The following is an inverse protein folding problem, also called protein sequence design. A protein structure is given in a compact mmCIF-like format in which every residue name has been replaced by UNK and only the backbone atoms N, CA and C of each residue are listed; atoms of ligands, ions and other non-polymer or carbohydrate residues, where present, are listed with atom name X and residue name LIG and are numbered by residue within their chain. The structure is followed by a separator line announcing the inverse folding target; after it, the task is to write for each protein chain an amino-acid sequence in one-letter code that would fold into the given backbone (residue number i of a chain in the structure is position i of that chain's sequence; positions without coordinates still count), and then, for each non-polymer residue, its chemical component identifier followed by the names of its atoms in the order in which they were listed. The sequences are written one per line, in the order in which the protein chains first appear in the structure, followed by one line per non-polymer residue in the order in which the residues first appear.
data_IF_624137091288
#
_entry.id   IF_624137091288
#
_cell.length_a   1.000
_cell.length_b   1.000
_cell.length_c   1.000
_cell.angle_alpha   90.00
_cell.angle_beta   90.00
_cell.angle_gamma   90.00
#
_symmetry.space_group_name_H-M   'P 1'
#
loop_
_entity.id
_entity.type
_entity.pdbx_description
1 polymer ?
#
# COMPACT_ATOMS: atom_id res chain seq x y z
N UNK A 1 8.06 -2.65 17.63
CA UNK A 1 7.79 -4.52 17.38
C UNK A 1 7.32 -5.01 16.42
N UNK A 2 5.91 -4.33 16.11
CA UNK A 2 5.24 -5.17 15.03
C UNK A 2 5.17 -5.04 13.93
N UNK A 3 5.85 -3.75 13.55
CA UNK A 3 6.13 -3.30 12.01
C UNK A 3 7.60 -3.88 11.84
N UNK A 4 8.30 -4.69 12.81
CA UNK A 4 9.46 -5.55 13.05
C UNK A 4 9.10 -6.72 12.51
N UNK A 5 8.06 -7.30 12.73
CA UNK A 5 7.18 -8.88 12.15
C UNK A 5 6.65 -8.82 10.91
N UNK A 6 6.31 -7.36 10.55
CA UNK A 6 6.17 -7.23 9.46
C UNK A 6 6.68 -7.48 8.03
N UNK A 7 7.75 -6.48 8.38
CA UNK A 7 9.49 -6.28 7.69
C UNK A 7 9.62 -8.13 6.89
N UNK A 8 9.46 -9.30 8.30
CA UNK A 8 10.19 -10.07 8.47
C UNK A 8 8.92 -11.29 6.81
N UNK A 9 7.75 -10.48 7.57
CA UNK A 9 6.67 -11.50 6.70
C UNK A 9 6.95 -11.06 5.31
N UNK A 10 6.92 -9.54 5.00
CA UNK A 10 7.47 -9.14 3.44
C UNK A 10 8.43 -9.65 2.73
N UNK A 11 9.62 -9.62 3.38
CA UNK A 11 10.51 -10.04 3.47
C UNK A 11 10.51 -11.52 3.46
N UNK A 12 10.18 -12.11 3.27
CA UNK A 12 9.59 -14.02 2.83
C UNK A 12 9.09 -14.09 1.95
N UNK A 13 7.76 -13.20 1.51
CA UNK A 13 7.22 -12.86 0.20
C UNK A 13 7.88 -12.70 -0.70
N UNK A 14 8.68 -11.38 -0.65
CA UNK A 14 9.46 -10.95 -1.49
C UNK A 14 10.40 -12.08 -1.87
N UNK A 15 11.35 -12.82 -0.83
CA UNK A 15 11.94 -14.03 -1.43
C UNK A 15 11.12 -15.08 -2.03
N UNK A 16 10.04 -15.36 -2.07
CA UNK A 16 9.47 -16.37 -2.65
C UNK A 16 9.08 -15.94 -3.77
N UNK A 17 8.55 -14.37 -4.40
CA UNK A 17 8.49 -14.11 -5.84
C UNK A 17 9.91 -13.96 -6.25
N UNK A 18 11.07 -13.77 -5.98
CA UNK A 18 12.31 -13.43 -6.58
C UNK A 18 12.32 -15.27 -6.94
N UNK A 19 12.13 -16.16 -6.31
CA UNK A 19 12.26 -17.30 -7.00
C UNK A 19 11.57 -18.33 -7.59
N UNK A 20 10.32 -17.42 -7.91
CA UNK A 20 9.66 -17.88 -8.90
C UNK A 20 9.40 -16.98 -10.34
N UNK A 21 9.93 -15.87 -10.49
CA UNK A 21 9.67 -14.72 -11.29
C UNK A 21 9.86 -14.99 -12.27
N UNK A 22 11.00 -16.19 -12.69
CA UNK A 22 11.12 -16.68 -14.27
C UNK A 22 10.16 -17.91 -14.36
N UNK A 23 9.06 -18.33 -13.43
CA UNK A 23 8.61 -19.55 -13.77
C UNK A 23 6.89 -19.16 -14.14
N UNK A 24 6.81 -18.47 -15.53
CA UNK A 24 6.09 -18.46 -16.06
C UNK A 24 5.77 -19.46 -17.06
N UNK A 25 4.56 -19.69 -16.40
CA UNK A 25 4.02 -21.22 -17.21
C UNK A 25 3.78 -21.78 -18.83
N UNK A 26 2.52 -21.29 -19.02
CA UNK A 26 1.96 -21.41 -20.68
C UNK A 26 1.09 -19.68 -20.71
N UNK A 27 1.02 -19.25 -19.52
CA UNK A 27 0.36 -17.71 -19.30
C UNK A 27 0.60 -16.83 -19.91
N UNK A 28 0.45 -15.69 -20.04
CA UNK A 28 0.81 -14.27 -20.51
C UNK A 28 2.46 -13.92 -20.10
N UNK A 29 3.05 -13.05 -20.54
CA UNK A 29 4.21 -12.79 -19.85
C UNK A 29 4.02 -11.74 -19.37
N UNK A 30 4.80 -11.33 -18.01
CA UNK A 30 4.66 -9.83 -17.81
C UNK A 30 4.60 -8.50 -18.36
N UNK A 31 5.77 -8.63 -19.21
CA UNK A 31 5.62 -7.66 -20.26
C UNK A 31 4.37 -7.00 -20.96
N UNK A 32 3.48 -8.32 -21.53
CA UNK A 32 2.15 -8.03 -22.30
C UNK A 32 1.30 -7.51 -21.23
N UNK A 33 1.32 -7.72 -19.95
CA UNK A 33 -0.05 -7.27 -19.03
C UNK A 33 0.21 -6.30 -18.56
N UNK A 34 1.71 -5.75 -18.09
CA UNK A 34 1.25 -4.93 -16.80
C UNK A 34 1.54 -3.44 -17.83
N UNK A 35 0.93 -2.43 -17.51
CA UNK A 35 0.90 -1.33 -17.56
C UNK A 35 1.22 -0.17 -16.66
N UNK A 36 2.80 -0.35 -16.72
CA UNK A 36 4.11 0.43 -16.46
C UNK A 36 3.52 1.81 -15.86
N UNK A 37 3.06 2.99 -16.99
CA UNK A 37 2.53 4.06 -16.89
C UNK A 37 1.04 4.19 -15.74
N UNK A 38 0.58 3.39 -15.83
CA UNK A 38 -0.59 3.57 -14.74
C UNK A 38 -0.65 3.11 -13.20
N UNK A 39 0.59 1.67 -13.13
CA UNK A 39 1.07 1.73 -11.95
C UNK A 39 2.50 2.48 -11.48
N UNK A 40 3.03 2.92 -12.39
CA UNK A 40 3.90 4.36 -11.72
C UNK A 40 2.87 5.26 -11.40
N UNK A 41 1.68 5.91 -12.51
CA UNK A 41 1.33 7.12 -11.52
C UNK A 41 0.31 6.27 -10.24
N UNK A 42 -0.36 5.60 -10.47
CA UNK A 42 -0.86 4.77 -8.75
C UNK A 42 0.35 4.96 -7.73
N UNK A 43 1.77 4.63 -8.11
CA UNK A 43 2.20 4.27 -6.77
C UNK A 43 3.21 6.23 -6.51
N UNK A 44 3.04 7.08 -7.56
CA UNK A 44 3.22 8.03 -7.18
C UNK A 44 1.73 8.83 -6.28
N UNK A 45 1.24 8.45 -6.41
CA UNK A 45 -0.48 8.83 -5.97
C UNK A 45 -0.07 8.47 -4.54
N UNK A 46 0.11 7.22 -4.21
CA UNK A 46 0.52 6.44 -2.92
C UNK A 46 1.88 7.34 -2.24
N UNK A 47 2.59 7.72 -2.61
CA UNK A 47 3.95 8.28 -2.53
C UNK A 47 3.39 9.89 -1.60
N UNK A 48 2.57 10.38 -2.82
CA UNK A 48 1.76 11.58 -2.57
C UNK A 48 1.12 11.73 -1.12
N UNK A 49 0.49 10.12 -1.06
CA UNK A 49 -0.12 10.20 0.50
C UNK A 49 0.53 9.88 1.53
N UNK A 50 2.10 9.52 1.29
CA UNK A 50 3.27 9.69 2.51
C UNK A 50 3.37 10.78 2.94
N UNK A 51 3.29 11.44 2.10
CA UNK A 51 3.77 13.20 2.31
C UNK A 51 2.62 14.05 3.14
N UNK A 52 1.46 14.19 2.40
CA UNK A 52 0.47 14.25 3.36
C UNK A 52 0.05 13.74 5.05
N UNK A 53 0.42 12.33 5.17
CA UNK A 53 0.57 11.93 6.22
C UNK A 53 1.39 12.71 7.41
N UNK A 54 2.76 12.70 6.85
CA UNK A 54 3.81 13.63 7.44
C UNK A 54 2.96 15.08 7.80
N UNK A 55 2.38 15.86 7.11
CA UNK A 55 1.99 17.05 7.21
C UNK A 55 0.68 17.04 8.16
N UNK A 56 -0.25 15.87 8.30
CA UNK A 56 -1.18 16.05 9.57
C UNK A 56 -0.63 15.41 10.81
N UNK A 57 0.50 14.66 10.83
CA UNK A 57 1.49 14.19 11.71
C UNK A 57 1.82 15.76 12.69
N UNK A 58 2.37 16.43 11.29
CA UNK A 58 3.35 18.03 11.67
C UNK A 58 1.81 19.11 12.03
N UNK A 59 0.90 18.77 12.01
CA UNK A 59 -0.32 19.58 11.98
C UNK A 59 -0.63 18.84 14.03
N UNK A 60 -0.47 17.93 14.26
CA UNK A 60 -1.44 17.23 15.20
C UNK A 60 -0.31 17.58 16.48
N UNK A 61 0.90 17.57 15.72
CA UNK A 61 2.16 18.15 17.00
C UNK A 61 1.75 19.69 17.38
N UNK A 62 1.01 20.51 16.27
CA UNK A 62 1.23 21.77 16.66
C UNK A 62 0.05 22.69 17.42
N UNK A 63 -0.92 21.31 17.52
CA UNK A 63 -2.56 21.45 18.06
C UNK A 63 -3.77 22.14 17.37
N UNK A 64 -3.32 21.93 16.20
CA UNK A 64 -4.19 22.58 14.85
C UNK A 64 -4.87 21.48 14.62
N UNK A 65 -5.93 21.08 14.89
CA UNK A 65 -7.18 20.05 14.65
C UNK A 65 -7.72 20.45 13.29
N UNK A 66 -7.91 20.93 13.13
CA UNK A 66 -8.40 21.42 11.81
C UNK A 66 -7.35 20.96 10.67
N UNK A 67 -6.05 21.18 10.73
CA UNK A 67 -5.52 20.92 9.58
C UNK A 67 -4.87 19.48 9.43
N UNK A 68 -4.96 18.79 10.68
CA UNK A 68 -4.88 17.43 11.64
C UNK A 68 -5.64 17.03 10.61
N UNK A 69 -7.36 16.84 10.32
CA UNK A 69 -8.49 16.39 10.19
C UNK A 69 -8.31 16.35 8.29
N UNK A 70 -7.95 17.89 7.89
CA UNK A 70 -7.88 18.13 6.16
C UNK A 70 -6.46 16.70 5.70
N UNK A 71 -5.58 17.09 6.32
CA UNK A 71 -4.15 16.04 5.61
C UNK A 71 -4.53 14.50 6.11
N UNK A 72 -5.25 14.54 6.93
CA UNK A 72 -6.41 12.78 7.34
C UNK A 72 -7.17 12.25 6.10
N UNK A 73 -8.12 13.45 5.70
CA UNK A 73 -8.68 13.15 4.88
C UNK A 73 -8.27 12.98 3.37
N UNK A 74 -7.12 13.72 2.86
CA UNK A 74 -6.51 13.66 1.79
C UNK A 74 -5.59 12.43 1.80
N UNK A 75 -4.89 12.33 3.13
CA UNK A 75 -4.19 10.96 2.83
C UNK A 75 -4.97 9.67 2.49
N UNK A 76 -6.31 9.71 3.28
CA UNK A 76 -7.14 8.37 2.85
C UNK A 76 -8.14 8.95 1.45
N UNK A 77 -8.34 10.06 0.66
CA UNK A 77 -8.89 9.61 -0.51
C UNK A 77 -7.45 9.27 -1.35
N UNK A 78 -6.00 9.50 -0.73
CA UNK A 78 -5.31 9.18 -1.74
C UNK A 78 -4.77 7.82 -1.62
N UNK A 79 -4.83 7.10 -0.26
CA UNK A 79 -4.89 5.79 0.12
C UNK A 79 -6.10 5.06 -1.11
N UNK A 80 -7.34 5.63 -0.77
CA UNK A 80 -8.00 4.63 -1.37
C UNK A 80 -8.46 4.99 -3.10
N UNK A 81 -7.48 6.05 -3.49
CA UNK A 81 -7.31 6.07 -5.14
C UNK A 81 -6.65 4.71 -5.38
N UNK A 82 -5.30 4.42 -4.78
CA UNK A 82 -4.43 3.62 -5.28
C UNK A 82 -5.12 2.07 -4.71
N UNK A 83 -5.69 1.60 -3.85
CA UNK A 83 -6.42 0.69 -3.44
C UNK A 83 -7.56 0.22 -5.11
N UNK A 84 -8.11 1.50 -5.18
CA UNK A 84 -9.13 1.02 -6.36
C UNK A 84 -8.29 0.98 -7.56
N UNK A 85 -6.63 1.74 -7.80
CA UNK A 85 -5.98 1.17 -8.92
C UNK A 85 -5.67 -0.42 -9.21
N UNK A 86 -5.27 -0.82 -7.79
CA UNK A 86 -4.95 -1.92 -8.00
C UNK A 86 -6.30 -2.92 -7.74
N UNK A 87 -7.32 -2.55 -7.76
CA UNK A 87 -8.56 -3.45 -8.08
C UNK A 87 -8.44 -3.80 -9.27
N UNK A 88 -8.81 -2.52 -9.95
CA UNK A 88 -8.87 -2.43 -11.17
C UNK A 88 -7.52 -3.10 -12.24
N UNK A 89 -6.22 -2.98 -11.93
CA UNK A 89 -5.13 -3.97 -12.46
C UNK A 89 -5.31 -5.66 -12.20
N UNK A 90 -5.62 -5.84 -11.23
CA UNK A 90 -6.04 -7.32 -10.77
C UNK A 90 -7.41 -7.65 -11.66
N UNK A 91 -7.87 -6.97 -12.14
CA UNK A 91 -9.25 -7.40 -12.62
C UNK A 91 -8.43 -7.26 -14.25
N UNK A 92 -7.95 -6.49 -14.51
CA UNK A 92 -7.60 -6.17 -15.99
C UNK A 92 -6.55 -7.56 -16.43
N UNK A 93 -5.69 -8.12 -15.28
CA UNK A 93 -4.60 -9.35 -15.53
C UNK A 93 -5.37 -10.55 -15.74
N UNK A 94 -6.74 -10.71 -14.24
CA UNK A 94 -7.28 -11.82 -14.38
C UNK A 94 -8.09 -11.87 -15.89
N UNK A 95 -8.55 -10.80 -16.49
CA UNK A 95 -9.45 -10.94 -17.87
C UNK A 95 -8.47 -11.25 -19.09
N UNK A 96 -6.97 -10.73 -19.06
CA UNK A 96 -6.13 -10.97 -19.63
C UNK A 96 -5.44 -12.77 -20.12
N UNK A 97 -6.04 -13.31 -18.58
CA UNK A 97 -5.62 -14.79 -18.60
C UNK A 97 -4.52 -15.25 -17.47
N UNK A 98 -4.00 -13.90 -17.07
CA UNK A 98 -3.39 -14.27 -15.66
C UNK A 98 -4.23 -14.04 -14.14
N UNK A 99 -4.87 -15.15 -13.92
CA UNK A 99 -5.24 -16.06 -13.41
C UNK A 99 -4.28 -16.46 -12.07
N UNK A 100 -4.95 -16.55 -10.42
CA UNK A 100 -4.23 -16.93 -9.80
C UNK A 100 -3.39 -18.36 -9.63
N UNK A 101 -4.32 -19.05 -10.12
CA UNK A 101 -3.83 -20.70 -10.74
C UNK A 101 -3.07 -20.55 -11.50
N UNK A 102 -2.85 -19.73 -12.66
CA UNK A 102 -2.41 -19.84 -14.42
C UNK A 102 -0.73 -20.68 -13.89
N UNK A 103 -0.28 -19.53 -13.32
CA UNK A 103 1.83 -19.96 -12.99
C UNK A 103 1.95 -19.76 -11.77
N UNK A 104 3.15 -20.24 -11.14
CA UNK A 104 3.90 -19.98 -10.06
C UNK A 104 4.55 -18.72 -9.88
N UNK A 105 4.33 -18.15 -10.78
CA UNK A 105 5.13 -16.37 -11.25
C UNK A 105 3.18 -16.01 -10.83
N UNK A 106 2.28 -15.67 -11.40
CA UNK A 106 1.26 -14.95 -10.99
C UNK A 106 0.64 -15.53 -9.23
N UNK A 107 0.72 -16.54 -8.74
CA UNK A 107 0.65 -17.31 -7.36
C UNK A 107 1.31 -16.34 -6.37
N UNK A 108 2.34 -16.14 -6.94
CA UNK A 108 3.40 -15.64 -6.31
C UNK A 108 3.62 -14.19 -6.36
N UNK A 109 3.05 -13.66 -7.43
CA UNK A 109 2.63 -12.09 -7.55
C UNK A 109 1.68 -11.86 -6.87
N UNK A 110 0.34 -12.43 -6.68
CA UNK A 110 -0.65 -12.25 -6.52
C UNK A 110 -1.19 -12.02 -4.89
N UNK A 111 -0.18 -13.15 -4.40
CA UNK A 111 0.17 -13.31 -2.60
C UNK A 111 0.73 -12.04 -1.92
N UNK A 112 2.05 -11.43 -2.95
CA UNK A 112 2.65 -11.12 -2.39
C UNK A 112 2.17 -9.02 -2.57
N UNK A 113 1.44 -8.87 -3.74
CA UNK A 113 0.60 -7.71 -4.27
C UNK A 113 -0.79 -7.71 -3.06
N UNK A 114 -0.85 -8.47 -3.12
CA UNK A 114 -2.46 -8.62 -2.52
C UNK A 114 -2.34 -8.39 -0.70
N UNK A 115 -1.52 -9.36 -0.28
CA UNK A 115 -1.23 -8.87 0.97
C UNK A 115 -0.76 -7.34 1.08
N UNK A 116 0.32 -6.83 0.31
CA UNK A 116 0.09 -5.43 0.53
C UNK A 116 -0.96 -4.41 0.14
N UNK A 117 -2.26 -5.05 -0.32
CA UNK A 117 -3.21 -4.38 -0.58
C UNK A 117 -4.20 -4.55 0.47
N UNK A 118 -4.10 -5.74 1.03
CA UNK A 118 -4.58 -6.03 2.70
C UNK A 118 -4.09 -5.20 3.36
N UNK A 119 -2.78 -4.88 3.28
CA UNK A 119 -2.26 -3.74 4.67
C UNK A 119 -3.03 -2.57 4.53
N UNK A 120 -2.77 -1.71 3.00
CA UNK A 120 -2.73 -0.42 2.42
C UNK A 120 -4.43 -0.54 2.95
N UNK A 121 -5.34 -1.21 2.63
CA UNK A 121 -7.04 -1.23 3.21
C UNK A 121 -7.06 -1.25 4.82
N UNK A 122 -6.25 -1.73 5.24
CA UNK A 122 -6.24 -1.98 7.26
C UNK A 122 -5.89 -0.58 7.53
N UNK A 123 -4.79 0.05 6.80
CA UNK A 123 -4.13 1.46 6.62
C UNK A 123 -5.56 2.58 6.52
N UNK A 124 -6.08 2.09 5.72
CA UNK A 124 -6.88 3.39 5.54
C UNK A 124 -8.07 2.90 6.56
N UNK A 125 -8.45 2.05 6.70
CA UNK A 125 -9.70 1.51 8.03
C UNK A 125 -9.19 2.60 9.68
N UNK A 126 -7.82 2.44 9.10
CA UNK A 126 -7.17 2.98 10.92
C UNK A 126 -7.20 4.42 10.64
N UNK A 127 -6.64 5.51 9.67
CA UNK A 127 -6.72 6.33 8.90
C UNK A 127 -8.68 7.18 9.18
N UNK A 128 -9.07 6.16 8.95
CA UNK A 128 -10.89 6.44 8.95
C UNK A 128 -11.09 6.53 10.69
N UNK A 129 -10.92 5.49 11.03
CA UNK A 129 -11.32 5.43 12.29
C UNK A 129 -10.71 6.59 13.29
N UNK A 130 -9.27 6.88 12.93
CA UNK A 130 -8.52 7.60 13.78
C UNK A 130 -9.11 9.60 13.39
N UNK A 131 -9.80 9.78 12.70
CA UNK A 131 -10.31 11.08 11.87
C UNK A 131 -11.74 10.92 12.59
N UNK A 132 -12.31 9.70 12.88
CA UNK A 132 -13.83 9.54 13.87
C UNK A 132 -13.32 9.56 15.24
N UNK A 133 -12.43 9.18 15.79
CA UNK A 133 -11.82 8.99 17.57
C UNK A 133 -11.62 10.57 17.53
N UNK A 134 -10.46 11.54 16.39
CA UNK A 134 -10.45 12.97 16.68
C UNK A 134 -11.64 13.72 16.40
N UNK A 135 -12.86 13.54 15.67
CA UNK A 135 -13.85 14.60 15.92
C UNK A 135 -14.40 14.15 17.02
N UNK A 136 -14.99 12.98 17.48
CA UNK A 136 -15.24 12.84 18.96
C UNK A 136 -14.49 13.30 19.89
N UNK A 137 -13.79 13.59 19.80
CA UNK A 137 -12.84 13.92 20.94
C UNK A 137 -12.13 12.37 21.59
N UNK A 138 -12.41 11.31 21.57
CA UNK A 138 -12.21 10.02 21.55
C UNK A 138 -10.62 9.33 21.60
N UNK A 139 -10.04 10.28 21.72
CA UNK A 139 -8.29 9.64 21.17
C UNK A 139 -7.79 9.52 23.30
N UNK A 140 -7.25 7.56 22.87
CA UNK A 140 -6.36 7.60 24.31
C UNK A 140 -4.91 8.57 23.96
N UNK A 141 -4.95 8.55 24.86
CA UNK A 141 -3.73 9.43 25.28
C UNK A 141 -3.42 10.37 24.25
N UNK A 142 -2.24 10.92 24.15
CA UNK A 142 -1.69 12.44 23.25
C UNK A 142 -2.39 11.86 21.72
N UNK A 143 -2.78 12.68 21.45
CA UNK A 143 -3.05 13.06 20.12
C UNK A 143 -2.53 12.73 18.80
N UNK A 144 -1.05 13.81 19.08
CA UNK A 144 -0.14 13.76 18.43
C UNK A 144 0.29 12.34 18.26
N UNK A 145 0.78 11.44 19.47
CA UNK A 145 1.47 10.66 19.42
C UNK A 145 0.21 9.32 18.83
N UNK A 146 -0.87 9.32 19.02
CA UNK A 146 -1.94 8.37 18.42
C UNK A 146 -1.89 8.57 16.49
N UNK A 147 -1.95 10.18 15.95
CA UNK A 147 -1.35 10.09 14.71
C UNK A 147 -0.06 9.91 13.77
N UNK A 148 0.80 9.77 15.44
CA UNK A 148 2.16 9.42 14.53
C UNK A 148 2.52 7.92 14.69
N UNK A 149 1.87 7.11 15.62
CA UNK A 149 1.38 5.89 15.85
C UNK A 149 1.20 5.03 14.59
N UNK A 150 -0.26 5.82 13.70
CA UNK A 150 -0.74 5.51 12.40
C UNK A 150 0.03 5.84 11.70
N UNK A 151 0.28 6.93 11.32
CA UNK A 151 1.29 7.59 10.18
C UNK A 151 2.93 6.53 10.17
N UNK A 152 3.59 6.17 11.45
CA UNK A 152 4.23 5.24 11.34
C UNK A 152 4.34 3.84 10.34
N UNK A 153 2.68 3.15 10.69
CA UNK A 153 2.25 2.44 9.91
C UNK A 153 2.22 2.35 8.51
N UNK A 154 1.37 3.86 8.13
CA UNK A 154 1.08 4.44 7.29
C UNK A 154 2.70 4.30 5.66
N UNK A 155 3.72 5.19 6.39
CA UNK A 155 4.71 5.46 6.33
C UNK A 155 5.55 3.84 5.79
N UNK A 156 5.65 2.85 6.90
CA UNK A 156 6.00 1.38 6.71
C UNK A 156 5.22 0.93 5.29
N UNK A 157 3.72 0.70 5.12
CA UNK A 157 3.29 0.17 4.05
C UNK A 157 3.68 0.87 2.70
N UNK A 158 3.80 1.80 2.72
CA UNK A 158 4.44 2.86 1.54
C UNK A 158 5.79 2.63 1.10
N UNK A 159 6.92 2.39 1.87
CA UNK A 159 8.12 1.72 2.07
C UNK A 159 8.43 0.44 1.49
N UNK A 160 7.30 -0.39 1.97
CA UNK A 160 7.39 -1.73 1.34
C UNK A 160 6.30 -1.96 0.20
N UNK A 161 6.03 -1.10 -0.47
CA UNK A 161 5.19 -0.81 -1.95
C UNK A 161 6.29 -0.10 -2.85
N UNK A 162 7.53 0.71 -2.49
CA UNK A 162 8.87 0.82 -2.93
C UNK A 162 9.45 -0.11 -3.79
N UNK A 163 9.90 -1.08 -2.71
CA UNK A 163 10.56 -1.95 -2.64
C UNK A 163 9.82 -3.19 -3.73
N UNK A 164 8.54 -3.22 -3.68
CA UNK A 164 7.55 -4.23 -4.17
C UNK A 164 7.37 -3.72 -6.15
N UNK A 165 7.13 -2.34 -6.33
CA UNK A 165 6.96 -1.38 -7.26
C UNK A 165 8.58 -1.69 -8.16
N UNK A 166 9.92 -1.81 -7.37
CA UNK A 166 11.02 -1.75 -8.12
C UNK A 166 11.63 -3.18 -8.89
N UNK A 167 11.45 -4.00 -7.53
CA UNK A 167 11.68 -5.47 -8.15
C UNK A 167 10.81 -6.04 -9.18
N UNK A 168 9.69 -5.83 -8.84
CA UNK A 168 8.01 -6.28 -9.80
C UNK A 168 8.08 -6.02 -11.36
N UNK A 169 7.88 -4.55 -11.14
CA UNK A 169 7.83 -3.22 -12.35
C UNK A 169 8.96 -3.03 -13.06
N UNK A 170 9.76 -2.27 -12.65
CA UNK A 170 11.15 -1.75 -12.95
C UNK A 170 12.17 -2.65 -13.41
N UNK A 171 12.17 -4.18 -12.62
CA UNK A 171 13.48 -4.77 -13.20
C UNK A 171 12.63 -5.83 -13.31
N UNK A 172 12.47 -5.67 -14.96
CA UNK A 172 12.08 -7.01 -15.97
C UNK A 172 12.54 -8.31 -15.36
N UNK A 173 11.96 -9.28 -15.71
CA UNK A 173 12.37 -10.87 -15.80
C UNK A 173 12.87 -10.87 -16.77
#
# INVERSE_FOLDING_TARGET
LFLGTECLLFGGLISTYMLYRGRVGTGPRPAQVFDIPFTSVSSFVLLMSSLTMVLAVSSAHKRDDKSTNLWLVITALLGATFVGGQVYEFTAFYNEGMGFSTSLFSSSFYVLTGFHGVHVTVGLIMLLALRGMLKNNKVPGSRAETVEMIGLYWHFVDIVWIIIFTLIYLIPA
#
